data_IF_172345568206
#
_entry.id   IF_172345568206
#
_cell.length_a   1.000
_cell.length_b   1.000
_cell.length_c   1.000
_cell.angle_alpha   90.00
_cell.angle_beta   90.00
_cell.angle_gamma   90.00
#
_symmetry.space_group_name_H-M   'P 1'
#
loop_
_entity.id
_entity.type
_entity.pdbx_description
1 polymer ?
#
# COMPACT_ATOMS: atom_id res chain seq x y z
N UNK A 1 -5.49 23.14 -8.65
CA UNK A 1 -5.16 22.69 -9.84
C UNK A 1 -4.72 21.32 -10.47
N UNK A 2 -4.59 20.45 -9.51
CA UNK A 2 -4.15 19.27 -9.42
C UNK A 2 -5.74 18.08 -10.00
N UNK A 3 -6.75 18.62 -9.33
CA UNK A 3 -8.17 18.42 -9.52
C UNK A 3 -8.52 18.89 -10.93
N UNK A 4 -8.51 20.12 -11.53
CA UNK A 4 -8.24 20.41 -12.95
C UNK A 4 -7.47 19.29 -14.02
N UNK A 5 -6.65 19.06 -13.36
CA UNK A 5 -5.83 18.18 -14.73
C UNK A 5 -5.88 16.83 -14.74
N UNK A 6 -6.81 16.28 -13.18
CA UNK A 6 -7.22 15.03 -13.48
C UNK A 6 -8.70 15.14 -14.40
N UNK A 7 -9.41 15.96 -14.20
CA UNK A 7 -10.70 16.19 -14.57
C UNK A 7 -10.54 16.13 -16.22
N UNK A 8 -9.46 17.14 -16.95
CA UNK A 8 -9.20 17.29 -18.19
C UNK A 8 -8.59 15.98 -18.60
N UNK A 9 -8.05 15.02 -18.04
CA UNK A 9 -7.23 14.23 -18.72
C UNK A 9 -8.01 12.88 -18.57
N UNK A 10 -9.57 13.47 -17.65
CA UNK A 10 -10.39 11.79 -17.66
C UNK A 10 -11.20 12.45 -18.83
N UNK A 11 -11.47 13.38 -18.91
CA UNK A 11 -12.18 13.67 -20.51
C UNK A 11 -12.13 12.55 -21.71
N UNK A 12 -11.07 12.02 -21.89
CA UNK A 12 -10.76 11.16 -22.86
C UNK A 12 -10.11 10.11 -22.21
N UNK A 13 -9.43 9.96 -21.13
CA UNK A 13 -9.11 8.73 -20.55
C UNK A 13 -9.62 8.51 -19.08
N UNK A 14 -10.93 7.60 -19.01
CA UNK A 14 -11.20 6.73 -18.01
C UNK A 14 -10.80 5.99 -17.20
N UNK A 15 -9.60 5.58 -17.11
CA UNK A 15 -8.93 4.42 -16.58
C UNK A 15 -7.60 5.24 -15.61
N UNK A 16 -7.67 6.30 -15.45
CA UNK A 16 -6.85 7.42 -13.81
C UNK A 16 -7.44 7.13 -12.94
N UNK A 17 -7.34 6.58 -12.34
CA UNK A 17 -7.50 6.76 -10.57
C UNK A 17 -6.47 7.67 -9.84
N UNK A 18 -7.01 7.95 -8.09
CA UNK A 18 -6.25 9.14 -7.66
C UNK A 18 -5.98 8.20 -6.59
N UNK A 19 -4.77 8.49 -5.69
CA UNK A 19 -4.33 8.54 -4.47
C UNK A 19 -3.75 9.49 -4.06
N UNK A 20 -3.76 9.41 -2.99
CA UNK A 20 -4.33 10.54 -1.87
C UNK A 20 -2.72 10.29 -1.32
N UNK A 21 -1.45 10.80 -1.45
CA UNK A 21 -0.12 10.52 -0.35
C UNK A 21 -0.29 11.13 0.51
N UNK A 22 0.54 11.01 1.88
CA UNK A 22 0.80 11.28 3.15
C UNK A 22 -0.15 11.71 4.07
N UNK A 23 -1.33 11.07 4.15
CA UNK A 23 -2.80 10.95 4.92
C UNK A 23 -2.03 11.24 6.33
N UNK A 24 -2.42 12.21 7.32
CA UNK A 24 -2.07 11.80 8.42
C UNK A 24 -2.97 11.36 9.46
N UNK A 25 -4.11 11.90 9.17
CA UNK A 25 -5.60 11.81 10.18
C UNK A 25 -6.51 11.44 9.58
N UNK A 26 -7.42 10.50 9.39
CA UNK A 26 -8.95 9.83 9.35
C UNK A 26 -9.52 11.28 8.66
N UNK A 27 -9.86 12.55 9.00
CA UNK A 27 -10.32 13.40 8.84
C UNK A 27 -9.54 13.98 7.48
N UNK A 28 -8.59 14.02 7.09
CA UNK A 28 -7.96 14.83 6.34
C UNK A 28 -8.32 13.92 4.80
N UNK A 29 -8.33 12.62 5.16
CA UNK A 29 -8.93 11.58 4.29
C UNK A 29 -10.38 12.30 3.72
N UNK A 30 -11.42 11.91 5.14
CA UNK A 30 -12.60 12.41 4.81
C UNK A 30 -12.76 13.61 4.32
N UNK A 31 -12.13 14.74 4.18
CA UNK A 31 -12.25 16.39 3.70
C UNK A 31 -11.42 15.91 2.17
N UNK A 32 -10.48 15.57 2.27
CA UNK A 32 -10.13 14.84 0.58
C UNK A 32 -11.08 14.29 -0.61
N UNK A 33 -11.62 13.39 0.49
CA UNK A 33 -13.07 12.49 -0.52
C UNK A 33 -13.96 13.72 -0.90
N UNK A 34 -14.51 14.58 0.22
CA UNK A 34 -15.45 15.42 0.14
C UNK A 34 -14.66 16.49 -0.90
N UNK A 35 -13.47 17.31 -0.65
CA UNK A 35 -13.05 17.97 -1.90
C UNK A 35 -13.42 17.47 -3.26
N UNK A 36 -12.98 15.97 -3.77
CA UNK A 36 -12.79 15.38 -4.73
C UNK A 36 -14.47 15.59 -5.65
N UNK A 37 -15.44 14.55 -4.30
CA UNK A 37 -16.66 14.58 -4.80
C UNK A 37 -17.55 16.21 -5.35
N UNK A 38 -17.62 17.18 -4.79
CA UNK A 38 -17.44 18.40 -4.67
C UNK A 38 -17.05 18.78 -5.99
N UNK A 39 -15.77 18.49 -5.85
CA UNK A 39 -15.59 18.94 -7.87
C UNK A 39 -16.08 17.84 -9.32
N UNK A 40 -17.23 16.89 -8.36
CA UNK A 40 -17.09 16.01 -9.65
C UNK A 40 -16.21 14.45 -9.82
N UNK A 41 -15.24 14.31 -9.34
CA UNK A 41 -14.57 13.02 -8.88
C UNK A 41 -14.99 12.30 -8.40
N UNK A 42 -16.38 11.66 -7.98
CA UNK A 42 -17.04 10.25 -7.13
C UNK A 42 -16.33 9.37 -7.56
N UNK A 43 -16.20 8.65 -6.85
CA UNK A 43 -15.84 6.95 -6.92
C UNK A 43 -16.74 5.80 -7.77
N UNK A 44 -16.49 5.42 -8.46
CA UNK A 44 -17.54 4.97 -9.16
C UNK A 44 -16.76 3.57 -9.68
N UNK A 45 -17.02 2.73 -10.39
CA UNK A 45 -16.76 1.83 -11.08
C UNK A 45 -15.40 1.77 -11.76
N UNK A 46 -15.07 3.19 -12.97
CA UNK A 46 -14.17 3.97 -13.39
C UNK A 46 -13.27 4.72 -12.93
N UNK A 47 -13.38 4.88 -11.18
CA UNK A 47 -12.65 6.35 -11.02
C UNK A 47 -12.77 5.36 -9.15
N UNK A 48 -11.77 5.20 -9.37
CA UNK A 48 -11.34 4.63 -7.61
C UNK A 48 -10.17 6.09 -6.85
N UNK A 49 -10.28 5.92 -5.49
CA UNK A 49 -9.54 6.58 -4.74
C UNK A 49 -9.02 5.71 -3.63
N UNK A 50 -7.56 5.80 -3.62
CA UNK A 50 -6.57 4.97 -3.39
C UNK A 50 -5.98 6.21 -2.19
N UNK A 51 -5.34 5.29 -0.97
CA UNK A 51 -4.78 6.25 -0.14
C UNK A 51 -2.89 5.82 -0.19
N UNK A 52 -2.12 6.23 0.54
CA UNK A 52 -0.49 6.13 0.25
C UNK A 52 -0.60 5.35 2.10
N UNK A 53 0.30 4.09 2.30
CA UNK A 53 0.01 4.31 4.20
C UNK A 53 1.36 4.13 4.00
N UNK A 54 1.58 5.45 4.59
CA UNK A 54 3.31 5.79 4.88
C UNK A 54 3.74 6.43 6.06
N UNK A 55 2.67 6.77 6.56
CA UNK A 55 2.52 7.36 7.86
C UNK A 55 2.43 6.39 9.24
N UNK A 56 3.11 6.40 10.05
CA UNK A 56 2.68 5.25 11.61
C UNK A 56 1.10 5.30 12.18
N UNK A 57 0.62 6.59 11.94
CA UNK A 57 -1.03 6.63 11.80
C UNK A 57 -1.95 6.22 11.05
N UNK A 58 -1.10 5.49 9.97
CA UNK A 58 -2.09 4.77 9.23
C UNK A 58 -2.11 3.34 9.81
N UNK A 59 -1.10 2.90 10.45
CA UNK A 59 -0.65 1.30 10.84
C UNK A 59 -2.02 1.32 12.18
N UNK A 60 -2.10 2.49 13.04
CA UNK A 60 -3.28 2.34 14.45
C UNK A 60 -4.01 2.69 13.82
N UNK A 61 -4.50 3.08 12.60
CA UNK A 61 -5.99 3.48 12.10
C UNK A 61 -6.42 2.95 11.24
N UNK A 62 -6.27 1.80 10.71
CA UNK A 62 -5.80 1.21 9.21
C UNK A 62 -7.61 1.01 9.31
N UNK A 63 -7.96 0.51 10.20
CA UNK A 63 -9.71 -0.09 9.70
C UNK A 63 -10.31 1.40 9.52
N UNK A 64 -9.72 2.28 10.52
CA UNK A 64 -10.77 3.68 10.15
C UNK A 64 -10.56 4.43 9.25
N UNK A 65 -9.47 4.50 8.51
CA UNK A 65 -9.28 4.61 7.01
C UNK A 65 -9.75 3.83 5.95
N UNK A 66 -10.13 2.76 5.76
CA UNK A 66 -10.58 2.31 5.01
C UNK A 66 -11.92 2.20 5.35
N UNK A 67 -12.62 2.44 6.84
CA UNK A 67 -14.20 2.91 6.79
C UNK A 67 -14.36 4.31 6.46
N UNK A 68 -13.54 5.07 5.70
CA UNK A 68 -13.75 6.24 4.82
C UNK A 68 -14.37 5.54 3.13
N UNK A 69 -14.57 4.56 3.10
CA UNK A 69 -14.82 3.91 1.53
C UNK A 69 -13.34 4.10 0.69
N UNK A 70 -12.52 4.39 0.93
CA UNK A 70 -10.76 4.28 -0.32
C UNK A 70 -11.15 2.71 -0.76
N UNK A 71 -11.07 3.00 -2.19
CA UNK A 71 -11.15 1.84 -2.74
C UNK A 71 -9.24 0.85 -3.19
N UNK A 72 -8.25 1.50 -1.78
CA UNK A 72 -7.22 0.63 -2.57
C UNK A 72 -6.26 1.44 -1.53
N UNK A 73 -5.40 0.56 -0.73
CA UNK A 73 -4.05 1.10 -0.14
C UNK A 73 -2.71 0.82 -0.87
N UNK A 74 -1.94 2.11 -1.04
CA UNK A 74 -0.28 1.44 -1.61
C UNK A 74 0.47 1.51 -0.19
N UNK A 75 1.42 1.01 0.28
CA UNK A 75 2.02 0.99 1.37
C UNK A 75 3.05 1.55 1.14
N UNK A 76 3.46 2.37 1.53
CA UNK A 76 5.41 3.47 0.77
C UNK A 76 5.68 3.32 1.65
N UNK A 77 6.61 2.08 1.50
CA UNK A 77 7.80 1.59 2.25
C UNK A 77 8.89 1.90 3.09
N UNK A 78 9.28 2.98 2.18
CA UNK A 78 10.60 3.56 2.53
C UNK A 78 9.99 4.76 3.54
N UNK A 79 8.80 5.85 3.03
CA UNK A 79 8.73 6.89 4.52
C UNK A 79 7.94 6.19 5.13
N UNK A 80 7.25 4.58 5.21
CA UNK A 80 6.70 3.76 6.47
C UNK A 80 7.79 3.49 7.59
N UNK A 81 8.76 3.59 7.00
CA UNK A 81 10.37 2.58 7.52
C UNK A 81 11.03 4.02 8.29
N UNK A 82 11.02 5.05 7.50
CA UNK A 82 12.28 6.22 8.06
C UNK A 82 11.27 6.90 9.25
N UNK A 83 9.90 6.70 9.14
CA UNK A 83 9.06 7.25 10.48
C UNK A 83 8.81 6.49 11.82
N UNK A 84 8.50 4.83 11.41
CA UNK A 84 8.19 3.99 12.45
C UNK A 84 9.63 4.45 13.20
N UNK A 85 10.96 4.22 12.89
CA UNK A 85 12.14 3.94 13.03
C UNK A 85 12.68 5.09 13.67
N UNK A 86 12.32 6.18 13.10
CA UNK A 86 12.99 7.40 13.32
C UNK A 86 13.93 8.28 12.64
N UNK A 87 14.45 7.32 11.51
CA UNK A 87 15.93 7.35 10.67
C UNK A 87 14.99 8.26 9.60
N UNK A 88 16.49 8.68 9.02
CA UNK A 88 16.67 9.89 7.93
C UNK A 88 17.03 9.04 7.30
N UNK A 89 16.82 8.65 5.82
CA UNK A 89 17.59 8.01 5.19
C UNK A 89 18.67 8.63 4.69
N UNK A 90 18.47 9.95 4.44
CA UNK A 90 19.29 10.43 3.54
C UNK A 90 20.60 11.12 4.47
N UNK A 91 20.36 10.86 5.87
CA UNK A 91 21.95 10.73 6.82
C UNK A 91 22.61 9.81 6.77
N UNK A 92 23.57 10.00 6.61
CA UNK A 92 24.63 9.42 6.28
C UNK A 92 25.23 8.41 7.30
N UNK A 93 25.27 8.90 9.08
CA UNK A 93 25.21 8.60 9.79
C UNK A 93 24.08 6.88 10.42
N UNK A 94 22.81 7.66 9.49
CA UNK A 94 21.56 6.97 10.01
C UNK A 94 21.29 5.91 8.85
N UNK A 95 21.50 6.32 7.88
CA UNK A 95 21.08 5.33 6.64
C UNK A 95 21.71 3.48 6.70
N UNK A 96 22.72 3.32 7.87
CA UNK A 96 22.72 2.12 8.14
C UNK A 96 21.68 1.15 8.40
N UNK A 97 21.35 2.40 9.05
CA UNK A 97 20.10 1.71 10.51
C UNK A 97 18.80 1.56 9.64
N UNK A 98 18.60 2.00 8.42
CA UNK A 98 17.49 1.79 7.57
C UNK A 98 17.06 0.39 6.90
N UNK A 99 16.62 -0.46 7.79
CA UNK A 99 16.24 -1.50 7.11
C UNK A 99 14.87 -1.97 7.37
N UNK A 100 13.97 -2.00 6.08
CA UNK A 100 12.81 -2.41 5.98
C UNK A 100 12.08 -3.67 6.48
N UNK A 101 13.27 -4.52 6.65
CA UNK A 101 13.28 -5.77 7.30
C UNK A 101 12.64 -5.95 8.95
N UNK A 102 13.13 -4.53 9.60
CA UNK A 102 13.19 -4.59 10.74
C UNK A 102 11.62 -4.74 10.91
N UNK A 103 11.72 -5.62 12.19
CA UNK A 103 10.79 -6.20 13.14
C UNK A 103 9.46 -5.24 13.47
N UNK A 104 9.41 -4.30 13.49
CA UNK A 104 8.12 -2.77 13.59
C UNK A 104 8.12 -2.44 12.63
N UNK A 105 8.46 -2.37 11.39
CA UNK A 105 8.49 -2.33 10.00
C UNK A 105 7.32 -3.34 9.71
N UNK A 106 8.04 -4.76 10.07
CA UNK A 106 7.24 -6.24 9.21
C UNK A 106 5.71 -6.50 10.10
N UNK A 107 5.92 -5.97 11.17
CA UNK A 107 4.30 -6.00 11.71
C UNK A 107 3.26 -5.02 11.21
N UNK A 108 3.91 -3.81 11.16
CA UNK A 108 3.05 -2.79 10.54
C UNK A 108 2.64 -3.31 8.85
N UNK A 109 3.63 -3.48 8.03
CA UNK A 109 2.93 -4.08 6.74
C UNK A 109 2.24 -4.92 7.21
N UNK A 110 2.30 -6.29 7.51
CA UNK A 110 1.42 -7.32 7.79
C UNK A 110 0.07 -6.77 8.59
N UNK A 111 0.04 -6.04 9.58
CA UNK A 111 -1.10 -5.21 10.34
C UNK A 111 -2.50 -4.64 9.03
N UNK A 112 -1.30 -3.41 8.12
CA UNK A 112 -1.70 -2.65 7.02
C UNK A 112 -2.55 -4.25 6.05
N UNK A 113 -1.79 -4.69 5.08
CA UNK A 113 -2.16 -6.18 4.68
C UNK A 113 -3.29 -6.79 5.03
N UNK A 114 -3.17 -7.07 6.18
CA UNK A 114 -4.29 -8.02 6.45
C UNK A 114 -5.70 -7.57 7.19
N UNK A 115 -5.68 -6.00 7.58
CA UNK A 115 -6.84 -5.37 7.46
C UNK A 115 -7.34 -5.03 6.27
N UNK A 116 -6.51 -5.00 5.44
CA UNK A 116 -7.64 -4.52 4.07
C UNK A 116 -7.76 -6.07 3.40
N UNK A 117 -7.23 -6.99 3.55
CA UNK A 117 -7.42 -8.44 2.82
C UNK A 117 -8.91 -9.17 3.66
N UNK A 118 -8.99 -8.80 4.88
CA UNK A 118 -10.34 -8.85 5.69
C UNK A 118 -11.68 -8.18 5.31
N UNK A 119 -10.94 -6.67 4.70
CA UNK A 119 -12.41 -5.72 4.46
C UNK A 119 -12.45 -5.88 2.61
N UNK A 120 -11.86 -6.90 2.18
CA UNK A 120 -11.90 -6.79 0.65
C UNK A 120 -11.50 -5.86 0.39
N UNK A 121 -10.90 -4.95 0.67
CA UNK A 121 -9.74 -3.95 -0.06
C UNK A 121 -8.39 -4.09 -0.68
N UNK A 122 -8.06 -3.55 -1.88
CA UNK A 122 -6.98 -3.84 -2.34
C UNK A 122 -5.88 -3.20 -1.90
N UNK A 123 -5.14 -3.85 -1.60
CA UNK A 123 -3.39 -3.36 -1.05
C UNK A 123 -1.99 -3.31 -1.98
N UNK A 124 -1.36 -2.85 -2.33
CA UNK A 124 -0.24 -2.92 -2.67
C UNK A 124 1.00 -1.94 -1.94
N UNK A 125 2.30 -2.67 -2.40
CA UNK A 125 3.38 -1.98 -1.84
C UNK A 125 4.28 -1.18 -3.20
N UNK A 126 4.69 -0.05 -2.64
CA UNK A 126 6.00 0.44 -3.47
C UNK A 126 7.07 0.96 -2.94
N UNK A 127 7.79 1.05 -3.37
CA UNK A 127 9.03 1.65 -2.72
C UNK A 127 10.52 0.01 -2.72
N UNK A 128 11.34 0.15 -2.28
CA UNK A 128 12.36 -0.95 -2.77
C UNK A 128 12.68 -2.16 -2.30
N UNK A 129 11.76 -1.84 -1.21
CA UNK A 129 11.75 -3.43 -0.45
C UNK A 129 11.30 -4.57 -1.34
N UNK A 130 10.58 -5.02 -2.35
CA UNK A 130 10.26 -5.84 -3.11
C UNK A 130 10.88 -6.35 -3.75
N UNK A 131 11.90 -5.57 -4.67
CA UNK A 131 12.91 -5.71 -5.20
C UNK A 131 14.38 -6.07 -4.78
N UNK A 132 14.23 -5.95 -3.67
CA UNK A 132 15.60 -6.12 -3.12
C UNK A 132 15.36 -7.28 -1.88
N UNK A 133 14.47 -7.60 -1.39
CA UNK A 133 14.51 -8.35 -0.14
C UNK A 133 12.69 -9.53 -0.74
N UNK A 134 13.86 -10.44 -1.15
CA UNK A 134 13.20 -11.97 -1.35
C UNK A 134 12.16 -11.94 -0.69
N UNK A 135 12.78 -12.45 0.80
CA UNK A 135 12.19 -12.88 2.08
C UNK A 135 11.06 -12.16 2.59
N UNK A 136 10.85 -11.00 2.13
CA UNK A 136 10.08 -9.89 2.43
C UNK A 136 9.02 -10.19 1.47
N UNK A 137 9.28 -10.23 0.15
CA UNK A 137 8.01 -10.60 -0.68
C UNK A 137 7.31 -11.46 -0.23
N UNK A 138 7.81 -12.99 0.03
CA UNK A 138 7.26 -14.47 0.39
C UNK A 138 6.19 -13.80 1.62
N UNK A 139 6.91 -12.77 2.73
CA UNK A 139 5.68 -13.17 3.83
C UNK A 139 4.44 -11.75 3.09
N UNK A 140 4.64 -11.06 2.27
CA UNK A 140 4.11 -9.99 1.90
C UNK A 140 2.36 -10.80 0.89
N UNK A 141 2.89 -11.73 0.33
CA UNK A 141 2.33 -12.75 0.07
C UNK A 141 1.37 -13.72 0.40
N UNK A 142 1.66 -14.14 1.18
CA UNK A 142 1.62 -14.78 2.70
C UNK A 142 0.40 -14.38 3.75
N UNK A 143 0.56 -12.90 3.50
CA UNK A 143 -0.09 -11.72 4.18
C UNK A 143 -1.68 -11.25 3.65
N UNK A 144 -1.53 -11.48 2.02
CA UNK A 144 -2.53 -11.89 1.22
C UNK A 144 -2.28 -10.39 0.52
N UNK A 145 -0.82 -9.52 0.45
CA UNK A 145 -0.74 -8.37 -0.58
C UNK A 145 -1.59 -9.08 -2.49
N UNK A 146 -2.17 -8.27 -2.56
CA UNK A 146 -3.10 -7.92 -3.47
C UNK A 146 -1.96 -7.71 -4.87
N UNK A 147 -0.99 -6.68 -5.05
CA UNK A 147 0.22 -6.49 -6.16
C UNK A 147 1.23 -5.57 -5.43
N UNK A 148 2.40 -5.64 -6.19
CA UNK A 148 3.76 -5.75 -5.70
C UNK A 148 4.22 -4.58 -6.80
N UNK A 149 5.19 -3.45 -6.17
CA UNK A 149 5.88 -2.62 -7.18
C UNK A 149 7.11 -3.11 -7.37
N UNK A 150 7.85 -3.85 -8.49
CA UNK A 150 9.41 -3.53 -8.51
C UNK A 150 9.99 -2.84 -9.94
N UNK A 151 11.38 -2.71 -9.46
CA UNK A 151 12.03 -2.22 -11.07
C UNK A 151 12.12 -2.97 -11.71
N UNK A 152 11.86 -2.24 -12.85
CA UNK A 152 11.90 -3.38 -14.24
C UNK A 152 12.97 -4.33 -14.83
N UNK A 153 14.05 -4.53 -14.22
CA UNK A 153 14.91 -5.82 -14.54
C UNK A 153 14.55 -6.85 -13.28
N UNK A 154 13.90 -6.38 -12.24
CA UNK A 154 12.78 -7.37 -10.73
C UNK A 154 11.98 -8.37 -11.16
N UNK A 155 11.08 -7.90 -12.06
CA UNK A 155 9.88 -8.25 -13.12
C UNK A 155 9.74 -9.81 -13.15
N UNK A 156 10.56 -10.43 -13.70
CA UNK A 156 10.67 -11.36 -14.11
C UNK A 156 11.01 -12.62 -12.88
N UNK A 157 11.91 -12.02 -12.25
CA UNK A 157 12.57 -12.55 -10.97
C UNK A 157 11.38 -12.51 -9.50
N UNK A 158 10.82 -11.55 -9.56
CA UNK A 158 9.28 -11.46 -8.85
C UNK A 158 8.45 -12.26 -9.01
N UNK A 159 7.53 -12.66 -10.13
CA UNK A 159 6.82 -13.26 -10.96
C UNK A 159 7.33 -14.62 -10.35
N UNK A 160 8.42 -14.90 -10.72
CA UNK A 160 8.36 -16.48 -10.19
C UNK A 160 8.46 -17.14 -8.81
N UNK A 161 8.95 -15.67 -8.35
CA UNK A 161 8.91 -15.82 -6.74
C UNK A 161 7.80 -15.99 -6.24
N UNK A 162 6.66 -14.87 -6.70
CA UNK A 162 5.20 -14.93 -6.51
C UNK A 162 4.62 -16.38 -6.33
N UNK A 163 4.90 -16.60 -7.67
CA UNK A 163 3.96 -17.69 -8.14
C UNK A 163 5.06 -18.90 -7.83
N UNK A 164 5.89 -19.60 -7.17
CA UNK A 164 6.41 -20.08 -6.49
C UNK A 164 5.74 -20.20 -4.99
N UNK A 165 5.58 -19.14 -4.00
CA UNK A 165 4.73 -18.82 -2.97
C UNK A 165 3.68 -19.15 -3.26
N UNK A 166 3.17 -18.95 -3.91
CA UNK A 166 1.49 -18.92 -3.86
C UNK A 166 1.32 -20.50 -4.31
N UNK A 167 1.74 -21.17 -5.37
CA UNK A 167 1.78 -22.65 -5.61
C UNK A 167 2.08 -23.84 -3.99
N UNK A 168 3.26 -23.41 -3.41
CA UNK A 168 3.38 -23.53 -1.89
C UNK A 168 1.95 -23.38 -1.05
N UNK A 169 1.35 -22.35 -1.12
CA UNK A 169 0.61 -22.27 -0.13
C UNK A 169 -1.07 -22.80 -0.48
N UNK A 170 -1.14 -22.94 -1.86
CA UNK A 170 -2.14 -23.39 -2.62
C UNK A 170 -2.24 -25.26 -1.95
N UNK A 171 -1.33 -25.88 -1.95
CA UNK A 171 -0.45 -27.20 -1.38
C UNK A 171 -1.35 -27.58 0.15
N UNK A 172 -0.87 -26.39 0.72
CA UNK A 172 -1.13 -26.15 2.55
C UNK A 172 -2.33 -26.64 3.07
N UNK A 173 -2.56 -27.53 3.60
CA UNK A 173 -4.22 -27.58 4.11
C UNK A 173 -4.27 -26.43 4.80
N UNK A 174 -5.66 -25.71 4.88
CA UNK A 174 -6.10 -24.87 5.79
C UNK A 174 -6.28 -25.38 6.84
N UNK A 175 -5.99 -24.67 7.71
CA UNK A 175 -6.19 -25.63 9.63
C UNK A 175 -7.84 -25.22 9.76
N UNK A 176 -8.46 -26.47 10.11
CA UNK A 176 -9.78 -26.14 9.86
C UNK A 176 -10.02 -25.94 11.68
N UNK A 177 -10.56 -24.48 11.20
CA UNK A 177 -10.97 -23.69 12.61
C UNK A 177 -12.25 -24.36 13.08
N UNK A 178 -11.76 -24.65 14.66
CA UNK A 178 -12.58 -24.82 15.61
C UNK A 178 -13.56 -24.80 16.03
#
# INVERSE_FOLDING_TARGET
>A
LEIEAVKKVRESYHNLYVMIPFVRTVNEMIETKRLLEAEGLRQSPDFKLWMMAEVPSNVFLIDEFIATGIDGVSIGSNDLTQLILGIDRDNQKLAEKFDERNEAVTRALERIIKACASKGVTVSICGQAPSVYPELTEKLVRWGITSVSVSPDMIDTTRQLIADVEARLSTTPRPRTA
#
